data_IF_396367815428
#
_entry.id   IF_396367815428
#
_cell.length_a   1.000
_cell.length_b   1.000
_cell.length_c   1.000
_cell.angle_alpha   90.00
_cell.angle_beta   90.00
_cell.angle_gamma   90.00
#
_symmetry.space_group_name_H-M   'P 1'
#
loop_
_entity.id
_entity.type
_entity.pdbx_description
1 polymer ?
#
# COMPACT_ATOMS: atom_id res chain seq x y z
N UNK A 1 -12.75 14.94 -36.68
CA UNK A 1 -13.31 14.02 -36.14
C UNK A 1 -12.95 13.35 -34.43
N UNK A 2 -13.32 13.65 -33.99
CA UNK A 2 -13.15 13.40 -32.67
C UNK A 2 -13.18 11.80 -32.12
N UNK A 3 -12.07 11.21 -31.74
CA UNK A 3 -11.57 9.84 -31.57
C UNK A 3 -12.62 9.84 -30.22
N UNK A 4 -13.91 9.63 -30.28
CA UNK A 4 -13.94 9.26 -28.49
C UNK A 4 -13.51 8.01 -27.76
N UNK A 5 -12.39 8.48 -27.40
CA UNK A 5 -11.23 7.80 -26.44
C UNK A 5 -11.89 7.65 -24.80
N UNK A 6 -12.64 6.27 -24.27
CA UNK A 6 -12.84 6.37 -23.36
C UNK A 6 -11.54 6.26 -22.45
N UNK A 7 -11.25 6.92 -21.47
CA UNK A 7 -10.33 6.54 -20.64
C UNK A 7 -10.86 6.52 -19.05
N UNK A 8 -10.34 6.03 -18.09
CA UNK A 8 -10.38 5.30 -17.08
C UNK A 8 -9.57 6.85 -16.19
N UNK A 9 -11.01 7.58 -15.30
CA UNK A 9 -10.70 8.63 -15.13
C UNK A 9 -9.74 8.85 -13.58
N UNK A 10 -9.22 7.56 -13.00
CA UNK A 10 -8.11 7.12 -12.18
C UNK A 10 -7.14 6.90 -12.48
N UNK A 11 -6.82 6.45 -13.53
CA UNK A 11 -5.48 5.60 -14.13
C UNK A 11 -4.86 5.91 -15.76
N UNK A 12 -6.13 6.72 -15.89
CA UNK A 12 -5.75 7.08 -17.81
C UNK A 12 -5.80 6.17 -18.93
N UNK A 13 -5.92 4.64 -18.16
CA UNK A 13 -5.69 3.49 -19.19
C UNK A 13 -7.02 3.92 -20.12
N UNK A 14 -6.73 3.92 -21.47
CA UNK A 14 -7.47 3.63 -22.80
C UNK A 14 -8.92 2.50 -21.98
N UNK A 15 -9.92 2.41 -21.95
CA UNK A 15 -11.30 1.51 -22.10
C UNK A 15 -11.65 1.24 -23.66
N UNK A 16 -12.17 0.55 -23.40
CA UNK A 16 -12.80 0.14 -24.99
C UNK A 16 -14.07 0.81 -24.64
N UNK A 17 -14.85 1.40 -26.00
CA UNK A 17 -16.17 1.94 -26.39
C UNK A 17 -17.72 1.47 -25.57
N UNK A 18 -17.14 0.03 -25.33
CA UNK A 18 -18.37 -0.76 -24.94
C UNK A 18 -18.27 -0.23 -23.33
N UNK A 19 -17.64 -0.08 -22.65
CA UNK A 19 -17.42 0.18 -21.61
C UNK A 19 -18.03 1.40 -21.01
N UNK A 20 -19.17 1.22 -20.27
CA UNK A 20 -19.71 2.74 -20.06
C UNK A 20 -19.44 3.28 -18.38
N UNK A 21 -18.51 2.90 -17.83
CA UNK A 21 -18.30 3.27 -16.48
C UNK A 21 -16.80 4.10 -16.95
N UNK A 22 -16.77 5.24 -15.99
CA UNK A 22 -15.99 6.33 -15.96
C UNK A 22 -14.00 5.24 -15.10
N UNK A 23 -14.44 4.20 -14.75
CA UNK A 23 -13.35 3.43 -13.89
C UNK A 23 -13.19 2.41 -14.65
N UNK A 24 -11.74 2.06 -14.62
CA UNK A 24 -11.56 1.08 -15.10
C UNK A 24 -11.71 -0.07 -13.95
N UNK A 25 -12.08 -1.71 -14.37
CA UNK A 25 -12.62 -2.44 -13.61
C UNK A 25 -11.06 -3.10 -12.38
N UNK A 26 -9.65 -3.06 -12.72
CA UNK A 26 -8.55 -3.01 -12.33
C UNK A 26 -9.03 -1.46 -10.76
N UNK A 27 -9.70 -0.23 -11.23
CA UNK A 27 -9.31 0.73 -10.41
C UNK A 27 -10.60 0.91 -9.42
N UNK A 28 -11.82 -0.11 -9.89
CA UNK A 28 -12.72 -0.23 -9.53
C UNK A 28 -12.47 -1.42 -8.74
N UNK A 29 -11.68 -2.83 -8.69
CA UNK A 29 -11.63 -3.10 -7.62
C UNK A 29 -10.24 -2.65 -6.58
N UNK A 30 -9.21 -1.79 -6.85
CA UNK A 30 -8.76 -1.06 -5.83
C UNK A 30 -9.64 0.06 -5.02
N UNK A 31 -10.46 0.49 -5.50
CA UNK A 31 -11.41 1.40 -5.00
C UNK A 31 -12.11 0.75 -3.62
N UNK A 32 -12.97 -0.84 -4.06
CA UNK A 32 -13.32 -1.27 -3.07
C UNK A 32 -12.69 -2.19 -2.14
N UNK A 33 -11.16 -2.41 -2.64
CA UNK A 33 -10.43 -2.78 -1.86
C UNK A 33 -10.19 -1.82 -0.60
N UNK A 34 -10.23 -0.46 -0.94
CA UNK A 34 -9.69 0.33 0.05
C UNK A 34 -10.82 0.36 1.03
N UNK A 35 -12.08 0.81 0.30
CA UNK A 35 -13.43 0.47 1.64
C UNK A 35 -13.54 -0.33 2.07
N UNK A 36 -12.96 -1.59 1.84
CA UNK A 36 -12.91 -2.87 2.43
C UNK A 36 -11.67 -2.89 3.91
N UNK A 37 -11.08 -2.67 3.10
CA UNK A 37 -10.00 -2.03 4.76
C UNK A 37 -10.05 -1.21 5.28
N UNK A 38 -10.58 -0.13 5.48
CA UNK A 38 -11.12 0.98 5.86
C UNK A 38 -12.30 0.16 6.92
N UNK A 39 -13.08 -0.15 6.74
CA UNK A 39 -14.33 -1.16 7.38
C UNK A 39 -13.82 -2.26 8.03
N UNK A 40 -12.81 -2.93 7.97
CA UNK A 40 -12.02 -3.69 8.82
C UNK A 40 -11.20 -3.62 9.62
N UNK A 41 -10.80 -1.98 9.51
CA UNK A 41 -10.17 -1.05 10.44
C UNK A 41 -10.81 -0.12 11.26
N UNK A 42 -12.44 0.14 10.52
CA UNK A 42 -13.49 0.91 11.74
C UNK A 42 -13.68 -0.17 12.85
N UNK A 43 -14.19 -1.87 12.26
CA UNK A 43 -14.84 -2.39 13.02
C UNK A 43 -14.34 -3.53 12.80
N UNK A 44 -14.27 -4.44 14.32
CA UNK A 44 -14.36 -5.91 14.97
C UNK A 44 -15.17 -6.90 13.93
N UNK A 45 -14.61 -6.86 12.23
CA UNK A 45 -16.10 -7.63 11.61
C UNK A 45 -15.00 -8.88 11.12
N UNK A 46 -15.89 -10.02 10.79
CA UNK A 46 -15.32 -11.12 10.17
C UNK A 46 -15.66 -11.30 8.91
N UNK A 47 -14.77 -11.78 8.28
CA UNK A 47 -14.78 -11.95 6.66
C UNK A 47 -15.90 -12.08 5.81
N UNK A 48 -16.52 -13.59 6.75
CA UNK A 48 -18.49 -13.12 6.31
C UNK A 48 -19.15 -12.06 6.44
N UNK A 49 -18.80 -11.39 7.75
CA UNK A 49 -20.01 -10.15 7.40
C UNK A 49 -19.38 -8.93 6.47
N UNK A 50 -17.95 -9.25 6.31
CA UNK A 50 -17.22 -8.07 5.27
C UNK A 50 -17.85 -8.81 3.53
N UNK A 51 -18.17 -9.99 3.43
CA UNK A 51 -18.31 -10.20 2.29
C UNK A 51 -19.89 -10.21 1.99
N UNK A 52 -20.64 -10.34 3.13
CA UNK A 52 -22.60 -9.49 3.29
C UNK A 52 -22.08 -8.40 2.77
N UNK A 53 -21.46 -7.46 3.23
CA UNK A 53 -21.75 -6.23 3.48
C UNK A 53 -21.45 -5.33 2.11
N UNK A 54 -19.98 -6.11 1.33
CA UNK A 54 -19.61 -5.53 0.16
C UNK A 54 -20.49 -6.17 -0.89
N UNK A 55 -21.25 -7.43 -0.90
CA UNK A 55 -21.34 -8.48 -1.67
C UNK A 55 -20.38 -9.23 -2.56
N UNK A 56 -19.37 -9.37 -1.94
CA UNK A 56 -17.88 -9.80 -2.32
C UNK A 56 -18.05 -11.49 -2.30
N UNK A 57 -17.37 -12.37 -2.66
CA UNK A 57 -16.80 -13.96 -2.26
C UNK A 57 -16.26 -13.55 -1.50
N UNK A 58 -16.46 -14.18 0.15
CA UNK A 58 -15.32 -14.43 0.88
C UNK A 58 -14.00 -14.92 1.16
N UNK A 59 -13.62 -15.61 -0.24
CA UNK A 59 -12.91 -16.08 -0.84
C UNK A 59 -11.93 -14.96 -1.29
N UNK A 60 -12.30 -14.28 -1.50
CA UNK A 60 -11.58 -12.88 -2.18
C UNK A 60 -11.12 -11.81 -1.36
N UNK A 61 -11.86 -11.68 -0.22
CA UNK A 61 -11.57 -11.00 1.76
C UNK A 61 -10.28 -12.01 1.85
N UNK A 62 -10.32 -13.20 1.79
CA UNK A 62 -9.06 -14.50 2.39
C UNK A 62 -8.31 -14.38 1.67
N UNK A 63 -8.19 -14.12 0.56
CA UNK A 63 -7.08 -13.99 -0.33
C UNK A 63 -6.45 -12.63 0.16
N UNK A 64 -6.90 -11.24 0.07
CA UNK A 64 -6.36 -10.61 1.01
C UNK A 64 -5.52 -10.19 1.92
N UNK A 65 -6.66 -10.97 2.63
CA UNK A 65 -5.79 -11.35 4.25
C UNK A 65 -4.21 -12.27 4.12
N UNK A 66 -4.42 -13.40 3.40
CA UNK A 66 -3.05 -13.98 3.47
C UNK A 66 -2.30 -13.56 2.18
N UNK A 67 -2.33 -12.35 1.56
CA UNK A 67 -1.43 -11.35 0.55
C UNK A 67 -0.74 -10.62 1.63
N UNK A 68 -1.59 -10.29 2.88
CA UNK A 68 -1.07 -9.63 3.71
C UNK A 68 -1.06 -8.05 3.13
N UNK A 69 -2.19 -7.83 2.35
CA UNK A 69 -3.23 -6.68 1.66
C UNK A 69 -3.74 -5.96 3.02
N UNK A 70 -4.76 -6.67 3.65
CA UNK A 70 -5.40 -6.42 5.02
C UNK A 70 -4.99 -6.55 6.44
N UNK A 71 -4.84 -6.24 7.09
CA UNK A 71 -4.40 -6.57 8.60
C UNK A 71 -5.40 -5.96 9.54
N UNK A 72 -5.64 -7.05 10.33
CA UNK A 72 -7.13 -6.53 11.32
C UNK A 72 -6.40 -5.70 12.74
N UNK A 73 -7.13 -5.02 13.23
CA UNK A 73 -6.93 -4.42 14.63
C UNK A 73 -6.19 -5.85 15.34
N UNK A 74 -5.02 -5.28 15.97
CA UNK A 74 -4.24 -6.69 16.97
C UNK A 74 -5.62 -6.73 18.08
N UNK A 75 -5.78 -8.37 18.06
CA UNK A 75 -6.99 -9.00 18.42
C UNK A 75 -7.39 -9.99 18.09
N UNK A 76 -6.81 -10.90 18.59
CA UNK A 76 -7.44 -12.67 18.70
C UNK A 76 -7.40 -13.15 17.32
N UNK A 77 -7.77 -12.86 15.82
CA UNK A 77 -8.49 -13.52 15.29
C UNK A 77 -7.23 -13.53 13.66
N UNK A 78 -6.21 -13.40 13.82
CA UNK A 78 -5.04 -13.17 13.09
C UNK A 78 -4.70 -14.59 13.33
N UNK A 79 -4.49 -15.38 12.35
CA UNK A 79 -3.40 -16.72 11.96
C UNK A 79 -2.36 -16.46 11.94
N UNK A 80 -1.25 -16.75 13.19
CA UNK A 80 -0.32 -16.78 12.96
C UNK A 80 0.76 -16.38 11.88
N UNK A 81 1.09 -15.82 11.18
CA UNK A 81 1.82 -15.84 10.02
C UNK A 81 2.98 -16.46 10.34
N UNK A 82 4.09 -17.37 10.16
CA UNK A 82 5.10 -17.83 10.70
C UNK A 82 6.53 -17.47 8.89
N UNK A 83 7.64 -16.89 9.79
CA UNK A 83 8.62 -16.41 8.95
C UNK A 83 8.81 -17.98 8.00
N UNK A 84 9.31 -18.16 6.74
CA UNK A 84 9.20 -19.24 6.15
C UNK A 84 11.04 -20.18 6.19
N UNK A 85 11.47 -18.86 6.86
CA UNK A 85 12.94 -19.03 7.02
C UNK A 85 13.47 -19.79 8.52
N UNK A 86 12.82 -19.09 9.58
CA UNK A 86 13.07 -19.44 11.44
C UNK A 86 11.42 -19.66 11.85
N UNK A 87 10.63 -19.98 11.37
CA UNK A 87 9.35 -20.12 12.16
C UNK A 87 9.00 -19.16 12.91
N UNK A 88 9.32 -18.17 13.48
CA UNK A 88 9.22 -16.68 13.91
C UNK A 88 7.61 -16.52 13.78
N UNK A 89 6.61 -16.38 14.72
CA UNK A 89 5.66 -15.59 15.01
C UNK A 89 6.08 -14.01 13.86
N UNK A 90 5.42 -13.79 12.89
CA UNK A 90 5.70 -12.41 12.47
C UNK A 90 4.66 -11.71 12.18
N UNK A 91 4.16 -10.35 12.53
CA UNK A 91 2.92 -9.20 12.19
C UNK A 91 2.37 -9.30 10.46
N UNK A 92 3.69 -9.43 9.50
CA UNK A 92 3.68 -9.46 8.34
C UNK A 92 4.75 -9.93 7.16
N UNK A 93 4.39 -10.14 6.18
CA UNK A 93 5.02 -10.73 5.06
C UNK A 93 5.61 -12.56 5.40
N UNK A 94 6.21 -12.67 4.57
CA UNK A 94 6.77 -14.11 4.32
C UNK A 94 7.68 -14.62 5.14
N UNK A 95 8.97 -13.47 5.43
CA UNK A 95 10.10 -13.26 5.78
C UNK A 95 10.26 -12.50 7.43
N UNK A 96 10.27 -12.77 8.81
CA UNK A 96 10.79 -11.82 9.67
C UNK A 96 12.13 -10.88 9.40
N UNK A 97 12.27 -9.88 9.59
CA UNK A 97 13.29 -8.59 9.58
C UNK A 97 14.51 -9.27 10.22
N UNK A 98 14.95 -9.63 10.73
CA UNK A 98 16.02 -10.72 10.89
C UNK A 98 16.11 -11.47 9.43
N UNK A 99 15.91 -12.44 9.26
CA UNK A 99 15.78 -13.49 8.80
C UNK A 99 16.12 -12.59 6.80
N UNK A 100 15.19 -11.31 6.64
CA UNK A 100 15.64 -10.37 5.72
C UNK A 100 17.14 -9.95 5.54
N UNK A 101 17.15 -9.75 6.71
CA UNK A 101 18.38 -8.94 6.86
C UNK A 101 19.51 -10.10 6.60
N UNK A 102 19.75 -11.08 7.51
CA UNK A 102 20.70 -12.32 7.14
C UNK A 102 20.89 -12.60 5.61
N UNK A 103 19.55 -12.81 4.82
CA UNK A 103 19.46 -13.03 3.65
C UNK A 103 19.63 -11.87 2.46
N UNK A 104 20.17 -11.03 2.68
CA UNK A 104 20.19 -10.01 1.19
C UNK A 104 19.39 -9.33 0.89
N UNK A 105 18.19 -9.84 1.15
CA UNK A 105 16.48 -9.78 1.01
C UNK A 105 16.13 -8.30 0.83
N UNK A 106 16.89 -7.39 -0.03
CA UNK A 106 16.70 -5.49 0.56
C UNK A 106 15.81 -5.75 -0.58
N UNK A 107 14.58 -5.08 -0.37
CA UNK A 107 13.40 -4.63 -0.85
C UNK A 107 13.68 -3.54 -0.70
N UNK A 108 14.06 -3.02 -2.22
CA UNK A 108 14.73 -1.13 -2.39
C UNK A 108 13.49 -0.63 -2.55
N UNK A 109 12.55 -0.54 -1.43
CA UNK A 109 11.28 0.58 -1.79
C UNK A 109 11.71 1.98 -2.17
N UNK A 110 11.46 1.90 -3.16
CA UNK A 110 11.60 3.35 -4.07
C UNK A 110 11.21 4.56 -3.44
N UNK A 111 11.76 5.22 -2.54
CA UNK A 111 11.70 6.74 -2.14
C UNK A 111 13.14 7.52 -2.26
N UNK A 112 13.02 7.97 -3.63
CA UNK A 112 14.35 8.72 -4.09
C UNK A 112 14.31 10.01 -2.71
N UNK A 113 15.47 10.09 -2.02
CA UNK A 113 16.89 11.12 -2.17
C UNK A 113 17.82 10.56 -1.75
N UNK A 114 18.54 11.39 -2.66
CA UNK A 114 19.96 10.91 -2.76
C UNK A 114 20.82 11.26 -1.25
N UNK A 115 22.19 11.18 -0.84
CA UNK A 115 22.45 11.46 0.58
C UNK A 115 22.73 12.74 0.15
N UNK A 116 23.21 13.20 -1.10
CA UNK A 116 24.29 14.39 -1.89
C UNK A 116 22.63 15.53 -1.73
N UNK A 117 21.54 15.27 -1.59
CA UNK A 117 20.52 16.20 -1.58
C UNK A 117 20.52 17.01 -0.23
N UNK A 118 20.61 15.90 0.84
CA UNK A 118 20.50 16.97 2.15
C UNK A 118 21.71 17.43 2.24
N UNK A 119 22.72 17.13 1.66
CA UNK A 119 23.99 18.12 1.77
C UNK A 119 23.98 19.30 1.25
N UNK A 120 23.33 19.73 0.26
CA UNK A 120 23.10 21.03 -0.64
C UNK A 120 22.03 21.48 0.23
N UNK A 121 21.45 21.12 0.87
CA UNK A 121 19.79 21.71 1.43
C UNK A 121 20.23 22.60 2.91
N UNK A 122 21.30 21.72 3.40
CA UNK A 122 21.93 22.41 4.58
C UNK A 122 22.88 23.77 4.46
N UNK A 123 23.24 24.02 3.69
CA UNK A 123 23.83 25.27 3.61
C UNK A 123 23.52 26.62 3.48
N UNK A 124 21.77 26.75 3.48
CA UNK A 124 21.63 28.25 2.94
C UNK A 124 20.90 28.80 4.38
N UNK A 125 21.07 28.33 5.67
CA UNK A 125 20.93 29.38 6.70
C UNK A 125 21.68 29.47 7.98
N UNK A 126 22.74 30.40 7.25
CA UNK A 126 23.56 30.99 8.10
C UNK A 126 24.09 32.71 7.88
N UNK A 127 23.78 33.33 7.48
CA UNK A 127 23.77 34.62 7.13
C UNK A 127 23.67 35.41 8.61
N UNK A 128 25.07 35.72 9.12
CA UNK A 128 25.38 36.25 10.20
C UNK A 128 26.73 37.36 9.63
N UNK A 129 25.64 38.65 9.57
CA UNK A 129 25.98 39.80 9.26
C UNK A 129 27.06 40.67 10.42
N UNK A 130 28.53 40.21 10.17
CA UNK A 130 29.42 40.98 10.68
C UNK A 130 30.59 42.24 10.15
N UNK A 131 29.82 43.63 9.22
CA UNK A 131 30.51 44.47 8.90
C UNK A 131 31.23 45.12 9.88
N UNK A 132 32.47 44.82 10.40
CA UNK A 132 33.41 45.90 10.90
C UNK A 132 34.87 45.54 10.49
N UNK A 133 35.27 46.53 9.48
CA UNK A 133 36.64 46.20 9.16
C UNK A 133 37.40 47.91 9.54
N UNK A 134 38.24 48.52 9.74
CA UNK A 134 39.62 49.36 10.38
C UNK A 134 39.55 50.51 8.93
#
# INVERSE_FOLDING_TARGET
MDENVHECAQCGRILNKVYKDDLCPECKDLNLFAEVKDYIRENDVKEIDVAEHFGIPVSKVRRWIKEGRIQYKEGENITPIHCQICGKTIDFGSVCPECRRKNGLHIYAKKSYSDDDIQSAMRFLGKSEEGKRY
#
